data_IF_133582129489
#
_entry.id   IF_133582129489
#
_cell.length_a   1.000
_cell.length_b   1.000
_cell.length_c   1.000
_cell.angle_alpha   90.00
_cell.angle_beta   90.00
_cell.angle_gamma   90.00
#
_symmetry.space_group_name_H-M   'P 1'
#
loop_
_entity.id
_entity.type
_entity.pdbx_description
1 polymer ?
#
# COMPACT_ATOMS: atom_id res chain seq x y z
N UNK A 1 14.61 25.06 -39.97
CA UNK A 1 12.96 25.55 -39.66
C UNK A 1 13.12 25.10 -37.63
N UNK A 2 12.61 25.86 -36.97
CA UNK A 2 12.67 25.73 -35.65
C UNK A 2 11.68 24.79 -35.25
N UNK A 3 12.47 23.71 -34.20
CA UNK A 3 11.12 22.86 -33.70
C UNK A 3 10.52 23.36 -32.70
N UNK A 4 9.04 22.78 -33.17
CA UNK A 4 8.19 23.03 -32.20
C UNK A 4 8.84 22.61 -30.47
N UNK A 5 8.19 23.41 -29.49
CA UNK A 5 8.92 23.15 -27.95
C UNK A 5 7.52 22.13 -27.71
N UNK A 6 7.84 21.32 -27.24
CA UNK A 6 6.56 20.48 -26.32
C UNK A 6 6.55 21.67 -25.39
N UNK A 7 4.86 21.98 -24.87
CA UNK A 7 4.27 22.76 -24.07
C UNK A 7 3.66 21.43 -23.22
N UNK A 8 5.22 21.13 -21.72
CA UNK A 8 4.03 20.02 -21.41
C UNK A 8 2.88 20.74 -19.96
N UNK A 9 2.91 21.98 -20.22
CA UNK A 9 1.36 22.36 -19.21
C UNK A 9 0.20 21.99 -20.64
N UNK A 10 0.24 22.22 -21.81
CA UNK A 10 -0.45 21.90 -22.83
C UNK A 10 -0.96 20.74 -22.94
N UNK A 11 0.03 19.74 -22.88
CA UNK A 11 -0.50 18.26 -22.83
C UNK A 11 -0.66 17.59 -21.35
N UNK A 12 -0.79 18.52 -20.52
CA UNK A 12 -1.39 18.04 -19.42
C UNK A 12 -2.95 18.59 -18.94
N UNK A 13 -3.25 19.97 -19.75
CA UNK A 13 -4.68 20.08 -19.48
C UNK A 13 -5.57 19.20 -20.33
N UNK A 14 -4.59 18.35 -21.74
CA UNK A 14 -5.32 17.93 -22.62
C UNK A 14 -5.53 16.53 -21.96
N UNK A 15 -5.13 16.19 -20.90
CA UNK A 15 -5.14 15.00 -20.35
C UNK A 15 -6.75 14.94 -19.37
N UNK A 16 -7.05 13.59 -19.18
CA UNK A 16 -8.35 13.36 -17.98
C UNK A 16 -7.48 13.47 -16.87
N UNK A 17 -7.83 14.11 -16.10
CA UNK A 17 -7.56 14.53 -14.72
C UNK A 17 -7.44 13.29 -13.89
N UNK A 18 -8.54 12.37 -13.56
CA UNK A 18 -8.47 10.94 -13.22
C UNK A 18 -7.51 10.38 -13.62
N UNK A 19 -6.70 10.66 -14.68
CA UNK A 19 -5.60 9.33 -14.96
C UNK A 19 -4.12 9.68 -14.23
N UNK A 20 -4.17 11.12 -13.85
CA UNK A 20 -2.90 11.72 -12.88
C UNK A 20 -3.55 11.18 -11.46
N UNK A 21 -4.46 11.56 -10.93
CA UNK A 21 -4.25 11.52 -10.07
C UNK A 21 -4.86 10.22 -9.13
N UNK A 22 -5.68 8.97 -10.09
CA UNK A 22 -5.98 7.89 -9.54
C UNK A 22 -4.35 7.05 -8.72
N UNK A 23 -4.36 6.45 -7.87
CA UNK A 23 -3.46 6.57 -7.58
C UNK A 23 -3.11 4.45 -8.03
N UNK A 24 -1.82 4.23 -8.69
CA UNK A 24 -1.57 3.69 -8.52
C UNK A 24 -2.37 1.89 -7.50
N UNK A 25 -2.04 0.73 -8.63
CA UNK A 25 -2.87 -0.69 -7.79
C UNK A 25 -2.03 -1.57 -8.10
N UNK A 26 -2.07 -2.88 -7.07
CA UNK A 26 -1.64 -4.03 -7.69
C UNK A 26 -2.26 -4.77 -6.58
N UNK A 27 -1.96 -6.01 -7.38
CA UNK A 27 -2.64 -7.39 -6.13
C UNK A 27 -1.40 -8.06 -5.58
N UNK A 28 -1.34 -8.51 -4.75
CA UNK A 28 -0.33 -9.32 -3.99
C UNK A 28 -0.42 -10.57 -2.92
N UNK A 29 0.21 -11.36 -3.50
CA UNK A 29 -0.30 -12.98 -2.69
C UNK A 29 0.74 -13.05 -1.82
N UNK A 30 -0.08 -13.48 -0.49
CA UNK A 30 0.65 -13.81 0.55
C UNK A 30 0.94 -15.36 0.40
N UNK A 31 2.15 -15.73 0.45
CA UNK A 31 2.66 -17.17 -0.02
C UNK A 31 1.90 -18.23 1.46
N UNK A 32 2.48 -17.80 2.51
CA UNK A 32 2.04 -18.83 3.62
C UNK A 32 0.60 -19.09 4.06
N UNK A 33 -0.08 -17.36 3.95
CA UNK A 33 -1.67 -17.75 4.49
C UNK A 33 -2.19 -18.53 2.83
N UNK A 34 -1.98 -17.87 1.83
CA UNK A 34 -2.45 -19.27 0.85
C UNK A 34 -2.52 -20.58 1.02
N UNK A 35 -1.26 -20.92 1.16
CA UNK A 35 -0.62 -22.28 1.65
C UNK A 35 -2.01 -23.04 2.94
N UNK A 36 -1.72 -22.21 3.74
CA UNK A 36 -2.32 -22.58 5.32
C UNK A 36 -3.99 -22.66 4.79
N UNK A 37 -4.72 -21.82 4.35
CA UNK A 37 -5.90 -21.50 3.50
C UNK A 37 -6.11 -22.46 2.51
N UNK A 38 -5.47 -23.11 2.02
CA UNK A 38 -5.63 -23.96 0.78
C UNK A 38 -6.33 -23.38 -0.36
N UNK A 39 -6.06 -21.63 -0.80
CA UNK A 39 -6.51 -20.39 -1.83
C UNK A 39 -5.46 -19.69 -1.90
N UNK A 40 -5.78 -18.85 -2.79
CA UNK A 40 -5.08 -17.37 -2.37
C UNK A 40 -5.57 -16.75 -1.90
N UNK A 41 -4.54 -16.30 -1.12
CA UNK A 41 -4.92 -15.15 -0.18
C UNK A 41 -3.88 -13.76 -0.47
N UNK A 42 -5.11 -13.13 -1.84
CA UNK A 42 -4.62 -12.06 -2.34
C UNK A 42 -5.05 -10.35 -1.94
N UNK A 43 -3.95 -9.42 -1.62
CA UNK A 43 -4.36 -8.31 -0.91
C UNK A 43 -3.77 -7.60 -2.48
N UNK A 44 -5.43 -6.18 -2.25
CA UNK A 44 -5.43 -5.02 -3.40
C UNK A 44 -4.78 -4.19 -2.70
N UNK A 45 -3.36 -3.84 -2.92
CA UNK A 45 -3.08 -2.73 -2.48
C UNK A 45 -2.87 -1.33 -3.57
N UNK A 46 -2.82 -0.21 -2.92
CA UNK A 46 -2.42 0.87 -3.51
C UNK A 46 -1.42 1.91 -3.47
N UNK A 47 -0.82 3.22 -3.84
CA UNK A 47 -0.02 3.90 -3.53
C UNK A 47 -0.25 4.95 -2.41
N UNK A 48 0.50 5.30 -1.80
CA UNK A 48 -0.34 6.28 -0.71
C UNK A 48 0.20 7.99 -1.09
N UNK A 49 -0.44 9.20 -0.73
CA UNK A 49 -0.72 10.29 -1.35
C UNK A 49 0.42 10.92 0.18
N UNK A 50 0.95 11.69 -0.34
CA UNK A 50 2.06 12.36 0.40
C UNK A 50 1.58 12.93 1.69
N UNK A 51 0.49 13.38 1.77
CA UNK A 51 -0.29 13.38 3.24
C UNK A 51 -0.60 12.17 4.06
N UNK A 52 -0.67 11.32 3.33
CA UNK A 52 -0.98 10.22 4.02
C UNK A 52 0.28 9.40 4.46
N UNK A 53 1.74 9.60 3.89
CA UNK A 53 2.38 9.55 4.22
C UNK A 53 3.42 10.21 5.77
N UNK A 54 2.93 11.53 5.16
CA UNK A 54 3.34 12.40 6.33
C UNK A 54 2.77 11.93 7.61
N UNK A 55 1.38 11.51 7.50
CA UNK A 55 0.83 11.26 9.11
C UNK A 55 1.46 10.07 9.67
N UNK A 56 2.09 9.26 8.84
CA UNK A 56 2.89 8.37 9.57
C UNK A 56 3.67 8.00 10.47
N UNK A 57 3.30 7.30 11.59
CA UNK A 57 4.55 7.29 12.81
C UNK A 57 5.89 6.32 11.64
N UNK A 58 7.11 6.74 12.28
CA UNK A 58 8.38 5.45 12.25
C UNK A 58 8.19 4.37 12.68
N UNK A 59 9.02 3.48 12.60
CA UNK A 59 9.15 2.20 13.27
C UNK A 59 7.70 0.73 12.55
N UNK A 60 7.44 0.03 13.26
CA UNK A 60 6.86 -0.78 13.33
C UNK A 60 5.28 -0.50 12.78
N UNK A 61 4.76 0.62 13.59
CA UNK A 61 4.09 1.14 13.72
C UNK A 61 3.14 2.24 12.57
N UNK A 62 4.21 2.54 11.95
CA UNK A 62 4.39 3.37 10.59
C UNK A 62 4.10 2.50 9.55
N UNK A 63 4.13 0.76 9.77
CA UNK A 63 4.32 -0.37 8.69
C UNK A 63 2.89 -0.68 9.13
N UNK A 64 2.32 -0.60 10.06
CA UNK A 64 1.11 -1.47 10.19
C UNK A 64 -0.27 -0.55 9.47
N UNK A 65 0.03 1.11 10.17
CA UNK A 65 -0.80 2.39 9.65
C UNK A 65 -0.89 1.94 7.54
N UNK A 66 0.44 1.94 7.28
CA UNK A 66 0.67 1.79 5.67
C UNK A 66 -0.08 0.78 5.22
N UNK A 67 0.14 -0.30 5.26
CA UNK A 67 -1.17 -1.34 5.25
C UNK A 67 -3.01 -1.63 5.34
N UNK A 68 -2.70 -0.50 6.79
CA UNK A 68 -4.63 -0.38 6.72
C UNK A 68 -4.87 0.61 5.97
N UNK A 69 -3.79 1.59 5.52
CA UNK A 69 -4.73 2.58 4.70
C UNK A 69 -4.38 1.71 3.18
N UNK A 70 -3.19 1.44 3.09
CA UNK A 70 -3.03 1.08 1.53
C UNK A 70 -3.91 -0.16 1.01
N UNK A 71 -4.69 -1.13 1.77
CA UNK A 71 -4.90 -2.28 1.36
C UNK A 71 -6.42 -2.35 1.23
N UNK A 72 -6.99 -2.47 0.17
CA UNK A 72 -8.72 -2.16 -0.36
C UNK A 72 -9.29 -3.07 -0.40
N UNK A 73 -9.27 -4.39 -0.32
CA UNK A 73 -10.06 -5.69 -0.19
C UNK A 73 -10.19 -6.62 0.92
N UNK A 74 -9.94 -6.09 1.24
CA UNK A 74 -9.20 -6.93 3.04
C UNK A 74 -9.78 -5.66 4.02
N UNK A 75 -10.67 -6.21 5.19
CA UNK A 75 -11.40 -5.68 5.94
C UNK A 75 -10.79 -5.83 8.11
N UNK A 76 -9.65 -5.20 8.15
CA UNK A 76 -9.12 -5.67 9.24
C UNK A 76 -9.70 -5.14 10.43
N UNK A 77 -10.98 -4.27 10.37
CA UNK A 77 -11.77 -3.77 11.56
C UNK A 77 -13.36 -4.98 11.53
N UNK A 78 -13.16 -5.63 10.61
CA UNK A 78 -13.93 -6.84 10.48
C UNK A 78 -14.20 -7.54 11.92
N UNK A 79 -15.33 -7.35 12.42
CA UNK A 79 -14.98 -7.51 14.32
C UNK A 79 -15.13 -9.15 14.44
N UNK A 80 -15.61 -10.12 13.38
CA UNK A 80 -15.30 -11.57 13.73
C UNK A 80 -14.25 -11.74 13.36
N UNK A 81 -13.20 -11.52 12.96
CA UNK A 81 -11.63 -12.18 11.97
C UNK A 81 -11.51 -11.41 13.77
N UNK A 82 -11.14 -10.30 13.99
CA UNK A 82 -10.90 -9.46 15.43
C UNK A 82 -11.02 -10.28 16.71
N UNK A 83 -12.44 -11.00 16.69
CA UNK A 83 -12.78 -11.68 17.63
C UNK A 83 -11.82 -13.35 17.90
N UNK A 84 -11.77 -13.95 16.77
CA UNK A 84 -11.50 -15.14 16.23
C UNK A 84 -9.96 -14.99 16.78
N UNK A 85 -9.48 -14.23 16.32
CA UNK A 85 -7.81 -14.17 16.76
C UNK A 85 -7.66 -13.72 18.05
N UNK A 86 -8.48 -13.05 19.04
CA UNK A 86 -8.10 -12.64 20.30
C UNK A 86 -7.77 -14.03 21.44
N UNK A 87 -6.87 -13.52 21.99
CA UNK A 87 -6.33 -14.82 22.97
C UNK A 87 -7.33 -14.94 24.06
N UNK A 88 -6.96 -16.12 24.22
CA UNK A 88 -8.16 -16.63 25.53
C UNK A 88 -7.98 -15.68 26.52
N UNK A 89 -8.83 -15.14 27.30
CA UNK A 89 -9.19 -14.51 28.48
C UNK A 89 -9.04 -12.69 28.67
N UNK A 90 -8.64 -13.03 27.25
CA UNK A 90 -8.52 -11.06 26.93
C UNK A 90 -10.14 -10.49 26.43
N UNK A 91 -10.57 -9.94 27.41
CA UNK A 91 -11.82 -9.62 27.69
C UNK A 91 -12.31 -8.54 26.20
N UNK A 92 -11.70 -7.88 25.56
CA UNK A 92 -11.58 -6.56 24.80
C UNK A 92 -11.20 -7.56 23.33
N UNK A 93 -11.97 -7.31 21.70
CA UNK A 93 -11.40 -7.97 20.79
C UNK A 93 -10.21 -6.88 20.64
N UNK A 94 -9.10 -7.92 19.60
CA UNK A 94 -8.03 -7.01 18.52
C UNK A 94 -8.27 -5.85 18.33
N UNK A 95 -7.83 -4.66 18.23
CA UNK A 95 -7.53 -3.59 17.47
C UNK A 95 -7.20 -4.18 16.06
N UNK A 96 -7.39 -3.19 15.09
CA UNK A 96 -7.07 -3.54 13.67
C UNK A 96 -5.85 -3.95 13.26
N UNK A 97 -4.44 -2.78 14.06
CA UNK A 97 -3.20 -2.85 14.09
C UNK A 97 -2.91 -5.05 14.64
N UNK A 98 -3.73 -4.85 15.92
CA UNK A 98 -3.09 -5.99 16.36
C UNK A 98 -3.39 -7.20 15.82
N UNK A 99 -4.69 -7.02 14.69
CA UNK A 99 -5.21 -8.10 13.73
C UNK A 99 -3.75 -8.54 12.85
N UNK A 100 -3.56 -7.37 12.26
CA UNK A 100 -2.30 -7.21 10.97
C UNK A 100 -1.05 -8.00 11.71
N UNK A 101 -0.87 -7.85 12.86
CA UNK A 101 0.28 -8.53 13.76
C UNK A 101 0.01 -9.76 14.29
N UNK A 102 -1.46 -10.18 14.05
CA UNK A 102 -1.82 -11.80 14.56
C UNK A 102 -1.56 -12.80 13.07
N UNK A 103 -2.03 -11.58 12.23
CA UNK A 103 -1.80 -12.38 10.73
C UNK A 103 -0.69 -12.66 9.94
N UNK A 104 -0.45 -11.39 10.00
CA UNK A 104 1.26 -11.54 8.97
C UNK A 104 2.87 -11.62 10.07
N UNK A 105 3.50 -12.57 9.74
CA UNK A 105 4.86 -12.31 9.99
C UNK A 105 5.44 -10.70 9.68
N UNK A 106 6.82 -10.18 10.54
CA UNK A 106 7.03 -9.15 10.68
C UNK A 106 7.64 -8.41 8.99
N UNK A 107 8.34 -9.80 8.55
CA UNK A 107 9.13 -9.87 7.24
C UNK A 107 7.96 -9.46 6.15
N UNK A 108 6.99 -10.49 6.17
CA UNK A 108 5.65 -10.15 5.58
C UNK A 108 5.20 -8.82 5.58
N UNK A 109 4.98 -8.05 6.50
CA UNK A 109 4.59 -6.83 6.51
C UNK A 109 5.84 -5.81 5.83
N UNK A 110 6.87 -6.04 6.20
CA UNK A 110 8.12 -4.82 5.38
C UNK A 110 7.86 -5.37 3.54
N UNK A 111 7.66 -6.48 3.28
CA UNK A 111 7.50 -6.76 1.82
C UNK A 111 6.33 -6.42 1.57
N UNK A 112 5.04 -6.30 2.05
CA UNK A 112 3.61 -5.60 2.00
C UNK A 112 4.36 -3.94 1.42
N UNK A 113 4.95 -3.72 2.33
CA UNK A 113 4.82 -1.75 2.89
C UNK A 113 6.02 -1.55 1.45
N UNK A 114 7.19 -2.53 1.15
CA UNK A 114 7.96 -2.51 0.24
C UNK A 114 7.06 -2.24 -1.48
N UNK A 115 6.60 -2.89 -1.71
CA UNK A 115 5.12 -2.96 -2.58
C UNK A 115 4.51 -1.60 -2.50
N UNK A 116 3.90 -1.09 -1.86
CA UNK A 116 3.28 -0.02 -1.36
C UNK A 116 4.15 0.90 -2.07
N UNK A 117 5.29 1.36 -1.44
CA UNK A 117 6.36 2.77 -1.22
C UNK A 117 6.62 1.99 -3.23
N UNK A 118 6.84 1.25 -3.90
CA UNK A 118 6.89 0.73 -4.82
C UNK A 118 5.76 1.72 -5.90
N UNK A 119 5.09 1.63 -5.33
CA UNK A 119 3.57 2.06 -6.29
C UNK A 119 3.97 3.12 -6.07
N UNK A 120 3.93 4.16 -4.70
CA UNK A 120 3.92 5.33 -4.23
C UNK A 120 5.81 5.83 -4.93
N UNK A 121 6.11 5.52 -6.12
CA UNK A 121 7.22 6.00 -6.93
C UNK A 121 8.25 5.80 -5.84
N UNK A 122 8.79 5.42 -5.01
CA UNK A 122 9.70 5.16 -4.51
C UNK A 122 10.55 3.50 -5.29
N UNK A 123 10.63 4.26 -6.42
CA UNK A 123 11.87 3.19 -7.06
C UNK A 123 12.66 3.91 -8.05
N UNK A 124 13.71 3.26 -8.24
CA UNK A 124 15.15 4.10 -8.80
C UNK A 124 14.90 4.06 -9.95
N UNK A 125 13.76 4.13 -11.19
CA UNK A 125 13.24 4.29 -12.08
C UNK A 125 12.08 5.31 -11.96
N UNK A 126 11.60 5.46 -11.15
CA UNK A 126 10.66 6.78 -11.41
C UNK A 126 10.40 7.74 -12.01
N UNK A 127 11.87 8.66 -11.78
CA UNK A 127 12.88 9.81 -12.30
C UNK A 127 13.91 9.11 -12.85
N UNK A 128 14.09 9.55 -14.24
CA UNK A 128 15.22 9.43 -14.75
C UNK A 128 15.98 10.74 -14.67
N UNK A 129 17.32 10.75 -15.24
CA UNK A 129 18.02 12.20 -15.45
C UNK A 129 18.36 11.88 -17.06
N UNK A 130 18.08 12.26 -18.10
CA UNK A 130 17.92 11.94 -19.81
C UNK A 130 19.04 13.09 -19.84
N UNK A 131 19.52 14.36 -19.45
CA UNK A 131 20.60 14.53 -19.70
C UNK A 131 21.57 15.54 -18.33
N UNK A 132 22.55 15.18 -18.51
CA UNK A 132 23.39 15.77 -16.77
C UNK A 132 24.05 17.03 -17.24
N UNK A 133 24.01 18.17 -16.88
CA UNK A 133 24.78 19.34 -17.55
C UNK A 133 25.69 19.98 -15.95
#
# INVERSE_FOLDING_TARGET
MKESKINIVELLLEQDASKIRDLPTAQIRITRLSDIIGADFCLEIRALTSAEIESMPDGMEGIDRKILTAVKNFDFTDAQLRGKFTPDGRCTPLTPTELIDALLLPGEKIQIVRKINDLSGYTDDAVEVIKKN
#
